data_IF_801393405462
#
_entry.id   IF_801393405462
#
_cell.length_a   1.000
_cell.length_b   1.000
_cell.length_c   1.000
_cell.angle_alpha   90.00
_cell.angle_beta   90.00
_cell.angle_gamma   90.00
#
_symmetry.space_group_name_H-M   'P 1'
#
loop_
_entity.id
_entity.type
_entity.pdbx_description
1 polymer ?
#
# COMPACT_ATOMS: atom_id res chain seq x y z
N UNK A 1 -20.97 4.08 75.74
CA UNK A 1 -20.34 4.49 74.80
C UNK A 1 -19.37 2.80 74.07
N UNK A 2 -18.43 3.08 73.25
CA UNK A 2 -18.16 2.37 72.48
C UNK A 2 -18.98 2.37 71.05
N UNK A 3 -19.26 2.72 69.45
CA UNK A 3 -18.52 3.21 68.53
C UNK A 3 -18.64 2.23 67.49
N UNK A 4 -19.30 3.03 66.37
CA UNK A 4 -19.57 2.60 65.24
C UNK A 4 -18.59 2.95 64.51
N UNK A 5 -18.25 1.83 63.39
CA UNK A 5 -17.09 1.75 62.37
C UNK A 5 -17.30 0.97 61.65
N UNK A 6 -18.32 1.79 60.81
CA UNK A 6 -18.71 0.95 59.46
C UNK A 6 -17.68 1.30 58.01
N UNK A 7 -16.97 0.44 57.81
CA UNK A 7 -15.79 0.44 56.36
C UNK A 7 -16.65 0.61 54.87
N UNK A 8 -16.74 1.76 54.85
CA UNK A 8 -17.12 1.49 53.26
C UNK A 8 -16.15 1.17 52.57
N UNK A 9 -16.06 0.38 51.88
CA UNK A 9 -15.08 -0.42 50.63
C UNK A 9 -15.84 0.91 49.71
N UNK A 10 -15.29 1.80 48.91
CA UNK A 10 -15.15 1.90 48.05
C UNK A 10 -14.49 1.80 47.00
N UNK A 11 -14.70 0.72 45.84
CA UNK A 11 -14.42 -0.36 44.43
C UNK A 11 -14.70 0.53 43.60
N UNK A 12 -13.33 2.13 43.34
CA UNK A 12 -13.11 2.23 42.52
C UNK A 12 -13.05 1.55 41.23
N UNK A 13 -14.22 1.01 40.61
CA UNK A 13 -14.21 0.78 39.07
C UNK A 13 -13.63 1.49 38.23
N UNK A 14 -12.54 2.01 38.21
CA UNK A 14 -11.76 2.51 36.48
C UNK A 14 -12.67 1.40 35.92
N UNK A 15 -13.44 2.25 35.27
CA UNK A 15 -13.42 1.69 33.69
C UNK A 15 -12.86 2.30 33.00
N UNK A 16 -11.07 1.64 32.71
CA UNK A 16 -10.63 1.87 31.13
C UNK A 16 -10.80 1.49 30.37
N UNK A 17 -11.96 2.85 29.24
CA UNK A 17 -12.27 2.48 28.38
C UNK A 17 -11.30 1.98 27.19
N UNK A 18 -11.34 0.57 27.01
CA UNK A 18 -10.73 0.14 25.98
C UNK A 18 -10.98 1.31 25.12
N UNK A 19 -10.24 2.08 24.73
CA UNK A 19 -10.65 2.50 23.16
C UNK A 19 -10.59 1.55 21.69
N UNK A 20 -11.54 0.93 21.50
CA UNK A 20 -11.03 -0.41 20.41
C UNK A 20 -11.32 0.57 18.81
N UNK A 21 -10.21 -0.45 18.19
CA UNK A 21 -10.07 0.23 17.26
C UNK A 21 -11.27 -0.15 15.81
N UNK A 22 -11.33 1.69 15.21
CA UNK A 22 -12.55 2.15 14.36
C UNK A 22 -12.27 2.04 12.93
N UNK A 23 -12.12 0.80 12.22
CA UNK A 23 -12.11 0.78 10.81
C UNK A 23 -13.23 0.70 10.04
N UNK A 24 -13.32 1.61 9.60
CA UNK A 24 -14.68 1.67 8.31
C UNK A 24 -14.48 2.03 6.82
N UNK A 25 -14.59 1.04 6.58
CA UNK A 25 -14.09 1.08 4.83
C UNK A 25 -15.44 1.21 3.95
N UNK A 26 -15.51 2.02 2.95
CA UNK A 26 -16.86 2.20 2.18
C UNK A 26 -15.82 2.18 0.57
N UNK A 27 -16.90 1.40 -0.19
CA UNK A 27 -16.23 1.27 -1.92
C UNK A 27 -17.20 2.23 -2.48
N UNK A 28 -16.79 2.99 -3.33
CA UNK A 28 -17.34 3.74 -4.29
C UNK A 28 -17.16 3.04 -5.90
N UNK A 29 -18.16 2.55 -6.39
CA UNK A 29 -17.00 2.18 -7.82
C UNK A 29 -18.33 2.68 -9.00
N UNK A 30 -18.81 4.14 -8.88
CA UNK A 30 -19.53 4.83 -9.63
C UNK A 30 -18.74 5.25 -10.93
N UNK A 31 -17.57 5.02 -10.48
CA UNK A 31 -16.81 5.63 -12.14
C UNK A 31 -16.87 4.75 -13.09
N UNK A 32 -16.17 3.10 -12.31
CA UNK A 32 -16.34 1.55 -12.86
C UNK A 32 -17.16 1.95 -13.84
N UNK A 33 -18.36 1.75 -12.94
CA UNK A 33 -19.56 1.52 -13.62
C UNK A 33 -20.55 2.05 -14.30
N UNK A 34 -20.02 3.29 -14.41
CA UNK A 34 -20.33 4.43 -15.69
C UNK A 34 -19.72 3.84 -16.38
N UNK A 35 -18.22 4.10 -16.82
CA UNK A 35 -17.61 3.12 -17.97
C UNK A 35 -18.05 2.01 -18.42
N UNK A 36 -18.43 1.30 -17.70
CA UNK A 36 -18.41 0.25 -18.77
C UNK A 36 -20.19 -0.03 -19.07
N UNK A 37 -20.93 0.94 -18.48
CA UNK A 37 -22.30 1.18 -19.02
C UNK A 37 -21.77 1.60 -20.50
N UNK A 38 -20.95 2.46 -20.67
CA UNK A 38 -21.05 3.38 -21.90
C UNK A 38 -20.49 2.32 -22.83
N UNK A 39 -19.50 1.36 -22.28
CA UNK A 39 -18.88 0.36 -23.14
C UNK A 39 -19.83 -0.78 -23.85
N UNK A 40 -20.89 -1.27 -23.18
CA UNK A 40 -22.09 -2.00 -23.04
C UNK A 40 -23.20 -1.54 -24.28
N UNK A 41 -23.18 0.19 -24.07
CA UNK A 41 -24.20 0.68 -25.06
C UNK A 41 -23.58 0.83 -26.18
N UNK A 42 -22.15 0.88 -26.73
CA UNK A 42 -21.57 0.43 -27.70
C UNK A 42 -21.87 1.83 -28.79
N UNK A 43 -22.21 2.84 -27.94
CA UNK A 43 -22.70 4.55 -28.54
C UNK A 43 -21.89 5.32 -27.90
N UNK A 44 -21.19 6.75 -27.78
CA UNK A 44 -20.61 7.49 -27.46
C UNK A 44 -22.09 8.41 -27.42
N UNK A 45 -22.13 8.95 -26.45
CA UNK A 45 -23.36 9.83 -25.81
C UNK A 45 -22.65 11.03 -24.57
N UNK A 46 -22.62 12.27 -25.51
CA UNK A 46 -21.88 13.22 -24.65
C UNK A 46 -22.43 13.45 -22.79
N UNK A 47 -23.39 13.51 -22.90
CA UNK A 47 -24.21 13.53 -21.37
C UNK A 47 -23.31 12.42 -20.63
N UNK A 48 -23.53 11.34 -21.38
CA UNK A 48 -22.56 9.41 -20.29
C UNK A 48 -21.34 10.23 -19.63
N UNK A 49 -20.44 11.03 -21.14
CA UNK A 49 -19.39 11.35 -20.81
C UNK A 49 -19.18 12.30 -19.87
N UNK A 50 -20.02 13.42 -19.65
CA UNK A 50 -19.99 14.41 -18.77
C UNK A 50 -20.36 13.74 -17.71
N UNK A 51 -20.94 13.24 -17.78
CA UNK A 51 -21.32 12.33 -15.69
C UNK A 51 -19.93 11.42 -15.55
N UNK A 52 -19.33 10.67 -16.65
CA UNK A 52 -18.67 10.27 -15.92
C UNK A 52 -16.97 10.99 -15.85
N UNK A 53 -16.69 12.05 -16.26
CA UNK A 53 -15.88 12.96 -15.63
C UNK A 53 -16.18 13.90 -14.64
N UNK A 54 -17.13 13.58 -14.43
CA UNK A 54 -17.26 14.75 -12.86
C UNK A 54 -17.00 13.33 -11.40
N UNK A 55 -17.58 11.97 -11.80
CA UNK A 55 -16.97 11.02 -10.79
C UNK A 55 -15.70 10.81 -10.29
N UNK A 56 -15.54 11.23 -9.15
CA UNK A 56 -14.10 11.17 -8.10
C UNK A 56 -13.26 9.85 -8.68
N UNK A 57 -13.90 8.56 -9.16
CA UNK A 57 -13.04 8.00 -9.51
C UNK A 57 -12.43 8.06 -11.29
N UNK A 58 -12.81 9.10 -11.75
CA UNK A 58 -12.38 9.22 -13.56
C UNK A 58 -11.27 10.25 -12.98
N UNK A 59 -11.61 11.42 -12.17
CA UNK A 59 -10.42 12.59 -11.87
C UNK A 59 -9.65 12.25 -11.43
N UNK A 60 -9.31 10.71 -10.34
CA UNK A 60 -8.03 10.74 -9.78
C UNK A 60 -7.39 9.69 -10.53
N UNK A 61 -8.03 8.85 -11.57
CA UNK A 61 -7.56 8.33 -12.31
C UNK A 61 -6.52 9.10 -13.60
N UNK A 62 -7.41 10.21 -14.18
CA UNK A 62 -6.56 10.79 -14.92
C UNK A 62 -5.83 12.51 -13.99
N UNK A 63 -5.51 12.17 -13.20
CA UNK A 63 -4.62 12.69 -12.06
C UNK A 63 -3.66 12.04 -12.28
N UNK A 64 -4.14 11.05 -11.86
CA UNK A 64 -3.06 9.88 -11.99
C UNK A 64 -1.57 9.72 -13.39
N UNK A 65 -2.63 9.28 -14.26
CA UNK A 65 -2.15 9.56 -15.67
C UNK A 65 -1.38 10.73 -15.83
N UNK A 66 -1.60 11.86 -15.42
CA UNK A 66 -0.97 13.21 -15.35
C UNK A 66 0.51 13.52 -14.87
N UNK A 67 0.77 12.25 -14.05
CA UNK A 67 2.23 12.18 -13.22
C UNK A 67 3.28 11.64 -14.08
N UNK A 68 2.53 10.79 -15.28
CA UNK A 68 3.57 10.10 -16.17
C UNK A 68 3.39 10.26 -17.28
N UNK A 69 2.25 11.69 -17.96
CA UNK A 69 2.17 11.89 -19.01
C UNK A 69 1.37 13.13 -19.25
N UNK A 70 2.28 14.40 -19.80
CA UNK A 70 2.34 15.64 -19.21
C UNK A 70 0.90 15.86 -19.98
N UNK A 71 0.52 15.82 -21.45
CA UNK A 71 -0.75 15.74 -21.53
C UNK A 71 -1.87 15.21 -21.64
N UNK A 72 -2.40 14.51 -20.41
CA UNK A 72 -4.05 14.12 -20.14
C UNK A 72 -4.50 14.84 -19.70
N UNK A 73 -5.74 15.01 -20.21
CA UNK A 73 -6.88 15.82 -19.68
C UNK A 73 -7.93 14.99 -20.52
N UNK A 74 -9.30 16.00 -20.37
CA UNK A 74 -10.83 15.00 -20.33
C UNK A 74 -10.71 15.25 -21.52
N UNK A 75 -10.01 15.82 -22.39
CA UNK A 75 -10.36 15.98 -24.25
C UNK A 75 -9.90 14.95 -24.72
N UNK A 76 -8.73 14.23 -24.61
CA UNK A 76 -7.94 13.57 -24.99
C UNK A 76 -8.68 12.28 -24.76
N UNK A 77 -9.05 12.19 -22.85
CA UNK A 77 -10.00 10.96 -22.81
C UNK A 77 -11.01 10.81 -23.47
N UNK A 78 -11.83 12.03 -24.24
CA UNK A 78 -13.01 11.75 -24.46
C UNK A 78 -12.87 11.10 -25.85
N UNK A 79 -11.88 11.41 -26.70
CA UNK A 79 -11.20 11.30 -28.08
C UNK A 79 -10.75 10.13 -28.03
N UNK A 80 -10.01 9.52 -27.12
CA UNK A 80 -9.46 8.14 -26.66
C UNK A 80 -10.82 7.26 -26.64
N UNK A 81 -11.86 7.28 -25.60
CA UNK A 81 -12.76 6.70 -25.33
C UNK A 81 -13.78 6.29 -26.93
N UNK A 82 -14.15 7.37 -27.44
CA UNK A 82 -14.97 7.00 -28.90
C UNK A 82 -13.72 6.62 -29.91
N UNK A 83 -12.75 6.27 -29.53
CA UNK A 83 -12.04 5.45 -30.81
C UNK A 83 -12.26 4.27 -30.20
N UNK A 84 -12.09 3.92 -29.26
CA UNK A 84 -11.87 2.55 -28.37
C UNK A 84 -13.57 1.82 -28.55
N UNK A 85 -14.81 2.63 -28.76
CA UNK A 85 -16.09 2.06 -28.80
C UNK A 85 -16.19 2.30 -30.41
N UNK A 86 -15.46 2.30 -30.96
CA UNK A 86 -15.62 2.26 -32.72
C UNK A 86 -14.00 1.28 -33.01
N UNK A 87 -13.43 0.42 -31.98
CA UNK A 87 -12.89 -0.89 -32.06
C UNK A 87 -11.42 -0.02 -33.40
N UNK A 88 -11.20 1.17 -32.37
CA UNK A 88 -9.86 1.55 -32.96
C UNK A 88 -9.43 2.32 -31.92
N UNK A 89 -8.02 2.38 -32.27
CA UNK A 89 -7.13 2.86 -30.98
C UNK A 89 -6.34 4.07 -31.65
N UNK A 90 -5.64 5.11 -30.68
CA UNK A 90 -5.03 6.10 -30.80
C UNK A 90 -3.44 5.33 -30.24
N UNK A 91 -2.43 5.53 -31.39
CA UNK A 91 -0.91 5.29 -31.40
C UNK A 91 -0.11 5.98 -29.39
N UNK A 92 0.36 5.16 -29.05
CA UNK A 92 0.83 6.04 -28.18
C UNK A 92 -0.36 6.59 -27.33
N UNK A 93 -1.89 6.01 -26.81
CA UNK A 93 -2.87 6.53 -25.68
C UNK A 93 -2.80 6.17 -24.25
N UNK A 94 -2.14 7.20 -24.04
CA UNK A 94 -2.04 7.56 -22.14
C UNK A 94 -3.09 6.92 -21.79
N UNK A 95 -4.02 6.77 -22.01
CA UNK A 95 -5.42 6.19 -21.23
C UNK A 95 -5.53 4.83 -21.66
N UNK A 96 -4.46 4.25 -22.61
CA UNK A 96 -4.75 2.64 -22.35
C UNK A 96 -6.01 1.93 -22.76
N UNK A 97 -6.93 2.23 -23.64
CA UNK A 97 -8.37 1.72 -24.04
C UNK A 97 -7.80 0.23 -24.67
N UNK A 98 -6.96 0.86 -25.13
CA UNK A 98 -6.08 -0.60 -26.18
C UNK A 98 -6.00 -2.00 -25.26
N UNK A 99 -5.35 -1.63 -23.91
CA UNK A 99 -5.15 -2.63 -22.71
C UNK A 99 -6.44 -3.04 -22.57
N UNK A 100 -7.52 -1.64 -22.12
CA UNK A 100 -8.41 -2.11 -21.10
C UNK A 100 -9.99 -2.72 -21.18
N UNK A 101 -10.06 -2.66 -22.81
CA UNK A 101 -11.09 -3.08 -23.47
C UNK A 101 -10.97 -4.75 -23.51
N UNK A 102 -10.17 -5.57 -23.83
CA UNK A 102 -9.70 -7.10 -23.97
C UNK A 102 -9.77 -7.32 -22.28
N UNK A 103 -9.96 -6.18 -21.23
CA UNK A 103 -10.40 -6.74 -19.63
C UNK A 103 -11.40 -6.54 -19.21
N UNK A 104 -12.18 -5.63 -20.37
CA UNK A 104 -13.56 -5.02 -19.24
C UNK A 104 -15.04 -6.35 -19.35
N UNK A 105 -14.91 -7.41 -19.90
CA UNK A 105 -15.66 -8.72 -19.09
C UNK A 105 -14.87 -9.13 -17.94
N UNK A 106 -13.74 -9.31 -17.50
CA UNK A 106 -13.04 -9.54 -16.08
C UNK A 106 -13.61 -8.96 -15.32
N UNK A 107 -13.22 -7.37 -15.43
CA UNK A 107 -13.47 -6.26 -14.75
C UNK A 107 -14.78 -6.27 -14.55
N UNK A 108 -16.28 -6.53 -15.35
CA UNK A 108 -17.23 -6.10 -15.07
C UNK A 108 -17.63 -7.85 -13.95
N UNK A 109 -17.41 -9.02 -14.38
CA UNK A 109 -17.60 -10.02 -13.39
C UNK A 109 -16.88 -9.70 -11.63
N UNK A 110 -15.78 -9.25 -11.79
CA UNK A 110 -14.84 -8.92 -10.80
C UNK A 110 -15.64 -7.53 -9.78
N UNK A 111 -16.56 -6.91 -10.49
CA UNK A 111 -17.47 -5.62 -10.20
C UNK A 111 -18.97 -6.09 -9.42
N UNK A 112 -18.97 -6.95 -10.54
CA UNK A 112 -20.16 -7.91 -9.82
C UNK A 112 -20.22 -8.56 -8.29
N UNK A 113 -19.27 -9.31 -8.23
CA UNK A 113 -18.50 -9.33 -7.10
C UNK A 113 -18.24 -8.91 -5.72
N UNK A 114 -17.80 -7.58 -6.31
CA UNK A 114 -17.31 -6.37 -4.98
C UNK A 114 -18.77 -5.98 -4.75
N UNK A 115 -19.95 -5.66 -5.68
CA UNK A 115 -20.83 -4.80 -5.22
C UNK A 115 -21.88 -6.13 -4.15
N UNK A 116 -21.66 -7.35 -4.48
CA UNK A 116 -22.13 -8.33 -4.22
C UNK A 116 -21.42 -8.49 -2.63
N UNK A 117 -20.59 -8.58 -2.23
CA UNK A 117 -19.80 -9.28 -1.00
C UNK A 117 -18.93 -7.93 -0.52
N UNK A 118 -19.18 -6.85 -0.85
CA UNK A 118 -18.47 -5.49 -0.14
C UNK A 118 -18.19 -5.60 1.11
N UNK A 119 -19.56 -5.71 2.35
CA UNK A 119 -18.98 -6.25 3.44
C UNK A 119 -17.60 -7.30 4.06
N UNK A 120 -18.11 -8.50 3.17
CA UNK A 120 -16.73 -9.31 3.27
C UNK A 120 -15.67 -8.99 3.25
N UNK A 121 -15.58 -8.23 1.52
CA UNK A 121 -14.17 -7.84 1.64
C UNK A 121 -13.47 -6.64 2.60
N UNK A 122 -14.91 -5.63 2.82
CA UNK A 122 -14.41 -4.82 4.09
C UNK A 122 -13.79 -5.31 5.39
N UNK A 123 -14.39 -6.17 5.66
CA UNK A 123 -13.90 -7.12 7.35
C UNK A 123 -13.22 -7.74 6.39
N UNK A 124 -12.74 -8.41 5.66
CA UNK A 124 -11.45 -9.16 5.36
C UNK A 124 -10.42 -8.48 5.34
N UNK A 125 -10.02 -7.13 4.79
CA UNK A 125 -9.44 -6.30 4.98
C UNK A 125 -9.07 -5.73 6.22
N UNK A 126 -9.95 -5.19 6.91
CA UNK A 126 -10.00 -4.98 8.15
C UNK A 126 -8.91 -5.63 9.34
N UNK A 127 -9.91 -6.82 9.19
CA UNK A 127 -8.78 -8.25 10.40
C UNK A 127 -7.65 -8.20 9.89
N UNK A 128 -6.68 -8.16 8.89
CA UNK A 128 -5.47 -8.01 8.47
C UNK A 128 -4.48 -6.79 9.12
N UNK A 129 -5.24 -5.22 8.79
CA UNK A 129 -5.21 -4.32 9.60
C UNK A 129 -5.35 -4.32 10.88
N UNK A 130 -5.71 -4.55 11.53
CA UNK A 130 -6.65 -4.52 13.36
C UNK A 130 -4.75 -5.04 13.59
N UNK A 131 -4.60 -5.98 13.20
CA UNK A 131 -3.25 -7.39 14.01
C UNK A 131 -1.97 -6.17 14.07
N UNK A 132 -1.89 -5.70 13.07
CA UNK A 132 -0.58 -4.23 13.09
C UNK A 132 -1.02 -3.08 13.08
N UNK A 133 -1.90 -2.80 13.69
CA UNK A 133 -2.33 -1.21 14.07
C UNK A 133 -2.40 -0.80 15.56
N UNK A 134 -1.78 0.13 15.88
CA UNK A 134 -2.29 0.74 17.22
C UNK A 134 -3.60 0.51 17.68
N UNK A 135 -3.90 -0.09 18.84
CA UNK A 135 -5.38 -0.24 19.65
C UNK A 135 -6.59 0.50 19.47
N UNK A 136 -5.75 2.11 19.28
CA UNK A 136 -6.68 3.36 19.25
C UNK A 136 -6.95 3.79 17.74
N UNK A 137 -6.41 3.25 17.07
CA UNK A 137 -6.51 3.90 15.46
C UNK A 137 -7.95 3.13 15.28
N UNK A 138 -8.32 4.99 14.35
CA UNK A 138 -9.71 5.51 14.14
C UNK A 138 -9.48 5.90 12.33
N UNK A 139 -9.85 4.80 11.13
CA UNK A 139 -10.01 5.40 10.30
C UNK A 139 -11.40 5.32 9.62
N UNK A 140 -11.57 6.29 8.98
CA UNK A 140 -12.70 5.86 7.86
C UNK A 140 -12.06 6.33 6.13
N UNK A 141 -12.24 5.40 5.74
CA UNK A 141 -11.28 5.04 3.98
C UNK A 141 -12.64 4.71 3.32
N UNK A 142 -12.84 5.74 2.09
CA UNK A 142 -13.63 5.48 0.79
C UNK A 142 -12.64 4.76 -0.47
N UNK A 143 -12.61 3.63 -0.53
CA UNK A 143 -11.94 2.62 -1.67
C UNK A 143 -12.29 2.47 -2.92
N UNK A 144 -11.95 4.06 -4.06
CA UNK A 144 -12.66 4.26 -5.68
C UNK A 144 -12.34 3.04 -6.73
N UNK A 145 -12.88 2.29 -7.05
CA UNK A 145 -12.63 1.37 -7.88
C UNK A 145 -12.61 1.98 -9.36
N UNK A 146 -11.27 2.18 -9.92
CA UNK A 146 -11.39 2.79 -11.24
C UNK A 146 -11.02 1.54 -12.46
N UNK A 147 -11.02 2.35 -13.60
CA UNK A 147 -10.65 1.06 -14.82
C UNK A 147 -9.66 2.12 -15.44
N UNK A 148 -8.44 1.44 -16.20
CA UNK A 148 -7.56 2.35 -16.72
C UNK A 148 -6.12 1.58 -17.23
N UNK A 149 -5.92 0.56 -16.38
CA UNK A 149 -4.32 -0.22 -16.59
C UNK A 149 -3.45 0.82 -16.09
N UNK A 150 -3.59 1.56 -14.97
CA UNK A 150 -2.32 2.31 -14.52
C UNK A 150 -2.00 1.68 -13.11
N UNK A 151 -1.56 0.62 -12.94
CA UNK A 151 -0.98 0.02 -11.40
C UNK A 151 -1.93 -0.68 -10.65
N UNK A 152 -1.75 -0.94 -9.66
CA UNK A 152 -2.20 -2.02 -8.54
C UNK A 152 -3.40 -0.96 -8.37
N UNK A 153 -2.50 0.05 -7.05
CA UNK A 153 -3.70 0.74 -6.63
C UNK A 153 -2.58 1.86 -6.02
N UNK A 154 -3.08 3.08 -5.61
CA UNK A 154 -2.60 4.55 -5.31
C UNK A 154 -3.85 5.39 -4.03
N UNK A 155 -2.92 6.05 -3.26
CA UNK A 155 -3.30 6.71 -2.52
C UNK A 155 -3.05 8.49 -3.09
N UNK A 156 -3.09 9.49 -2.70
CA UNK A 156 -3.08 11.23 -2.77
C UNK A 156 -2.70 11.77 -1.39
N UNK A 157 -1.58 12.33 -1.46
CA UNK A 157 -1.24 12.72 -0.08
C UNK A 157 -2.47 14.14 0.81
N UNK A 158 -3.36 14.15 -0.39
CA UNK A 158 -3.78 15.16 0.15
C UNK A 158 -5.61 14.81 0.25
N UNK A 159 -5.48 13.46 0.10
CA UNK A 159 -7.04 12.91 -0.10
C UNK A 159 -6.94 11.79 1.13
N UNK A 160 -6.54 11.89 2.76
CA UNK A 160 -5.96 10.71 3.32
C UNK A 160 -7.01 10.10 3.53
N UNK A 161 -7.89 9.95 3.22
CA UNK A 161 -9.30 8.96 3.33
C UNK A 161 -9.48 8.24 2.51
N UNK A 162 -9.03 8.35 1.15
CA UNK A 162 -9.34 7.77 -0.45
C UNK A 162 -8.20 7.25 -0.33
N UNK A 163 -8.84 6.06 -1.28
CA UNK A 163 -7.65 5.03 -1.59
C UNK A 163 -8.10 4.50 -3.20
N UNK A 164 -7.30 4.32 -3.73
CA UNK A 164 -7.94 3.91 -5.60
C UNK A 164 -7.47 2.70 -6.09
N UNK A 165 -8.13 2.01 -6.35
CA UNK A 165 -7.72 0.58 -6.73
C UNK A 165 -8.20 0.45 -8.32
N UNK A 166 -7.58 0.26 -9.54
CA UNK A 166 -7.48 -0.04 -10.47
C UNK A 166 -8.24 -1.60 -10.56
N UNK A 167 -9.13 -2.22 -11.07
CA UNK A 167 -10.03 -3.29 -10.98
C UNK A 167 -9.44 -3.98 -12.33
N UNK A 168 -9.61 -3.03 -13.48
CA UNK A 168 -9.01 -4.02 -14.56
C UNK A 168 -7.48 -4.83 -14.12
N UNK A 169 -6.19 -4.10 -13.45
CA UNK A 169 -5.20 -4.68 -13.10
C UNK A 169 -5.17 -6.03 -12.15
N UNK A 170 -6.73 -6.44 -12.13
CA UNK A 170 -7.07 -7.44 -11.18
C UNK A 170 -7.22 -8.61 -11.81
N UNK A 171 -7.34 -8.34 -13.18
CA UNK A 171 -7.75 -9.20 -14.27
C UNK A 171 -9.08 -10.60 -13.50
N UNK A 172 -10.10 -10.11 -12.37
CA UNK A 172 -10.80 -10.70 -12.11
C UNK A 172 -10.28 -11.48 -10.91
N UNK A 173 -9.44 -11.27 -10.61
CA UNK A 173 -9.33 -11.78 -8.88
C UNK A 173 -9.85 -11.67 -7.84
N UNK A 174 -10.44 -11.51 -7.47
CA UNK A 174 -11.11 -11.08 -6.17
C UNK A 174 -10.51 -11.62 -4.99
N UNK A 175 -9.76 -12.30 -4.60
CA UNK A 175 -8.82 -12.30 -3.36
C UNK A 175 -7.37 -11.90 -3.80
N UNK A 176 -6.63 -11.42 -4.89
CA UNK A 176 -5.89 -10.64 -4.93
C UNK A 176 -6.36 -9.38 -5.00
N UNK A 177 -7.42 -8.72 -4.74
CA UNK A 177 -7.84 -7.12 -5.21
C UNK A 177 -8.18 -7.02 -3.29
N UNK A 178 -8.93 -7.65 -2.79
CA UNK A 178 -8.86 -7.74 -1.40
C UNK A 178 -7.39 -7.95 -0.03
N UNK A 179 -6.62 -8.36 -1.05
CA UNK A 179 -4.84 -8.06 -0.30
C UNK A 179 -4.38 -7.11 -0.48
N UNK A 180 -4.25 -6.41 -1.98
CA UNK A 180 -3.93 -5.30 -2.83
C UNK A 180 -4.85 -4.25 -1.64
N UNK A 181 -5.67 -4.15 -1.27
CA UNK A 181 -6.85 -3.40 -0.92
C UNK A 181 -6.14 -3.53 0.83
N UNK A 182 -5.87 -4.03 1.56
CA UNK A 182 -5.22 -4.49 2.54
C UNK A 182 -3.86 -3.87 2.59
N UNK A 183 -3.23 -4.14 1.45
CA UNK A 183 -1.74 -3.22 1.82
C UNK A 183 -1.90 -1.39 1.43
N UNK A 184 -2.63 -1.46 0.51
CA UNK A 184 -3.04 0.14 0.42
C UNK A 184 -3.82 0.84 1.60
N UNK A 185 -4.94 0.32 2.06
CA UNK A 185 -5.31 0.60 3.03
C UNK A 185 -4.52 0.69 4.60
N UNK A 186 -3.39 -0.53 4.72
CA UNK A 186 -1.80 -0.18 5.73
C UNK A 186 -1.53 1.12 5.49
N UNK A 187 -1.48 2.09 4.42
CA UNK A 187 -0.82 2.79 4.02
C UNK A 187 -1.88 4.32 4.69
N UNK A 188 -2.67 4.12 4.61
CA UNK A 188 -3.62 5.39 5.24
C UNK A 188 -3.42 5.31 6.71
N UNK A 189 -3.79 3.75 7.26
CA UNK A 189 -3.11 3.65 8.47
C UNK A 189 -1.89 4.13 8.87
N UNK A 190 -0.58 3.46 8.64
CA UNK A 190 0.48 4.18 8.72
C UNK A 190 0.59 5.69 8.89
N UNK A 191 0.01 6.77 7.62
CA UNK A 191 -0.10 7.81 7.79
C UNK A 191 -0.79 8.32 9.47
N UNK A 192 -1.95 7.76 9.78
CA UNK A 192 -1.95 8.10 11.26
C UNK A 192 -1.36 8.14 12.35
N UNK A 193 -0.62 6.89 12.15
CA UNK A 193 0.01 6.61 13.50
C UNK A 193 1.71 6.74 13.68
N UNK A 194 2.41 6.01 12.11
CA UNK A 194 3.90 6.60 11.97
C UNK A 194 4.05 8.28 12.32
N UNK A 195 5.02 8.42 12.17
CA UNK A 195 6.16 9.62 12.58
C UNK A 195 5.89 10.06 10.64
N UNK A 196 5.55 11.24 9.96
CA UNK A 196 5.65 11.44 9.29
C UNK A 196 7.57 12.39 8.36
N UNK A 197 8.08 11.83 7.64
CA UNK A 197 9.35 12.14 7.53
C UNK A 197 9.75 13.10 6.09
N UNK A 198 10.53 14.26 6.60
CA UNK A 198 10.08 15.35 5.75
C UNK A 198 11.57 14.65 4.66
N UNK A 199 10.97 14.63 3.31
CA UNK A 199 11.96 13.76 2.43
C UNK A 199 13.72 15.22 1.79
N UNK A 200 13.96 16.48 2.59
CA UNK A 200 14.93 16.79 3.06
C UNK A 200 15.53 15.69 4.04
N UNK A 201 15.01 15.02 4.75
CA UNK A 201 15.87 13.96 5.50
C UNK A 201 16.31 13.10 4.58
N UNK A 202 16.82 12.96 3.60
CA UNK A 202 17.13 12.09 2.59
C UNK A 202 17.24 10.77 3.10
N UNK A 203 18.31 10.12 4.08
CA UNK A 203 18.46 9.21 4.76
C UNK A 203 17.15 8.69 5.67
N UNK A 204 16.75 9.36 6.40
CA UNK A 204 15.53 8.65 7.17
C UNK A 204 14.06 8.82 6.23
N UNK A 205 14.53 9.40 4.98
CA UNK A 205 12.53 9.52 4.35
C UNK A 205 13.12 7.98 3.66
N UNK A 206 14.52 7.64 3.16
CA UNK A 206 14.67 5.87 2.43
C UNK A 206 14.59 5.53 3.43
N UNK A 207 14.85 5.42 4.77
CA UNK A 207 14.55 4.40 6.08
C UNK A 207 12.92 4.01 6.08
N UNK A 208 12.16 5.28 6.33
CA UNK A 208 10.78 5.64 6.14
C UNK A 208 9.99 4.88 5.21
N UNK A 209 10.86 4.99 4.09
CA UNK A 209 9.81 5.00 2.81
C UNK A 209 10.05 2.67 2.94
N UNK A 210 11.23 2.55 2.96
CA UNK A 210 11.35 0.94 3.10
C UNK A 210 10.47 0.44 4.39
N UNK A 211 10.67 0.80 5.56
CA UNK A 211 9.23 0.29 6.63
C UNK A 211 7.64 0.44 6.27
N UNK A 212 7.65 1.53 5.76
CA UNK A 212 6.12 1.87 5.03
C UNK A 212 5.55 0.93 4.28
N UNK A 213 6.79 0.71 3.01
CA UNK A 213 6.36 -0.73 1.72
C UNK A 213 6.47 -2.09 2.43
N UNK A 214 7.57 -2.00 3.13
CA UNK A 214 7.91 -3.46 3.66
C UNK A 214 6.83 -3.87 4.69
N UNK A 215 6.29 -3.28 5.62
CA UNK A 215 5.14 -3.38 6.83
C UNK A 215 3.84 -3.54 5.96
N UNK A 216 3.62 -3.06 5.20
CA UNK A 216 2.40 -2.96 4.09
C UNK A 216 2.85 -4.41 3.27
N UNK A 217 3.77 -4.42 2.97
CA UNK A 217 3.85 -5.98 1.80
C UNK A 217 4.02 -6.91 2.77
N UNK A 218 4.43 -7.01 4.31
CA UNK A 218 4.32 -7.94 4.74
C UNK A 218 2.87 -8.41 5.58
N UNK A 219 1.56 -7.22 5.85
CA UNK A 219 0.55 -7.04 5.96
C UNK A 219 -0.55 -7.40 5.09
N UNK A 220 -0.12 -7.79 3.79
CA UNK A 220 -0.53 -8.32 2.71
C UNK A 220 0.26 -9.29 1.83
N UNK A 221 0.73 -10.22 2.48
CA UNK A 221 1.45 -11.07 2.50
C UNK A 221 0.87 -12.18 1.73
N UNK A 222 1.32 -12.04 -0.04
CA UNK A 222 0.70 -12.75 -1.36
C UNK A 222 1.35 -14.20 -1.06
N UNK A 223 2.89 -14.69 -0.69
CA UNK A 223 3.43 -16.11 -0.68
C UNK A 223 2.76 -16.82 0.25
N UNK A 224 1.53 -16.63 1.43
CA UNK A 224 1.29 -17.31 1.98
C UNK A 224 -0.22 -17.59 1.79
N UNK A 225 -0.58 -16.90 0.50
CA UNK A 225 -1.70 -17.37 0.28
C UNK A 225 -2.28 -19.00 -0.46
N UNK A 226 -2.71 -19.87 -0.21
CA UNK A 226 -2.63 -21.52 -0.83
C UNK A 226 -3.10 -21.32 -2.37
N UNK A 227 -3.79 -20.30 -2.13
CA UNK A 227 -4.96 -20.45 -3.71
C UNK A 227 -3.75 -19.52 -4.71
N UNK A 228 -4.45 -19.98 -6.10
CA UNK A 228 -3.84 -18.74 -7.27
C UNK A 228 -4.79 -18.21 -7.62
N UNK A 229 -4.52 -17.07 -8.85
CA UNK A 229 -5.25 -16.17 -9.26
C UNK A 229 -4.47 -15.21 -9.99
N UNK A 230 -4.95 -14.42 -11.40
CA UNK A 230 -3.99 -13.73 -12.00
C UNK A 230 -3.23 -12.76 -11.10
N UNK A 231 -3.68 -12.12 -10.52
CA UNK A 231 -2.60 -11.03 -9.54
C UNK A 231 -2.13 -11.94 -8.39
N UNK A 232 -2.78 -12.62 -7.65
CA UNK A 232 -2.07 -13.53 -6.60
C UNK A 232 -0.54 -14.33 -7.43
N UNK A 233 -0.89 -14.70 -8.59
CA UNK A 233 0.38 -15.53 -8.89
C UNK A 233 1.49 -14.29 -9.42
N UNK A 234 0.65 -13.33 -10.07
CA UNK A 234 1.88 -12.06 -9.83
C UNK A 234 2.40 -11.51 -9.27
N UNK A 235 2.20 -11.65 -8.13
CA UNK A 235 2.54 -11.07 -6.53
C UNK A 235 3.62 -12.15 -6.44
N UNK A 236 3.21 -13.15 -5.98
CA UNK A 236 4.06 -14.68 -5.48
C UNK A 236 5.34 -14.75 -6.81
N UNK A 237 5.37 -14.18 -7.79
CA UNK A 237 6.25 -14.23 -8.81
C UNK A 237 7.49 -13.43 -8.06
N UNK A 238 6.55 -11.99 -7.75
CA UNK A 238 7.90 -10.41 -7.14
C UNK A 238 8.31 -11.43 -5.75
N UNK A 239 7.16 -11.40 -5.32
CA UNK A 239 7.90 -12.53 -3.91
C UNK A 239 9.22 -13.25 -4.47
N UNK A 240 9.01 -14.70 -4.67
CA UNK A 240 10.02 -15.67 -5.36
C UNK A 240 11.24 -15.00 -5.96
N UNK A 241 11.35 -13.86 -6.80
CA UNK A 241 12.42 -12.97 -7.65
C UNK A 241 13.24 -12.45 -6.20
N UNK A 242 12.31 -11.81 -5.81
CA UNK A 242 12.96 -10.72 -4.77
C UNK A 242 14.04 -11.36 -3.40
N UNK A 243 13.20 -12.46 -3.15
CA UNK A 243 14.04 -13.25 -2.00
C UNK A 243 15.12 -14.22 -2.73
N UNK A 244 14.77 -14.60 -3.76
CA UNK A 244 16.10 -15.36 -4.19
C UNK A 244 17.51 -14.60 -4.47
N UNK A 245 17.21 -13.19 -4.37
CA UNK A 245 18.44 -12.23 -4.68
C UNK A 245 18.39 -11.37 -3.51
N UNK A 246 17.91 -11.46 -2.28
CA UNK A 246 17.56 -10.38 -1.03
C UNK A 246 19.08 -10.04 -0.41
N UNK A 247 19.67 -11.00 -0.35
CA UNK A 247 21.49 -10.31 -0.18
C UNK A 247 21.80 -9.09 -0.82
N UNK A 248 21.32 -9.52 -2.49
CA UNK A 248 21.60 -8.32 -3.47
C UNK A 248 21.01 -7.12 -3.36
N UNK A 249 19.79 -7.55 -2.60
CA UNK A 249 18.70 -6.48 -2.53
C UNK A 249 19.10 -5.63 -1.47
N UNK A 250 19.83 -6.39 -0.17
CA UNK A 250 20.36 -5.18 0.85
C UNK A 250 21.63 -4.78 0.36
N UNK A 251 22.08 -5.49 -0.51
CA UNK A 251 23.87 -4.46 -1.03
C UNK A 251 23.39 -3.24 -1.59
N UNK A 252 21.71 -2.97 -2.06
CA UNK A 252 21.59 -2.14 -2.96
C UNK A 252 21.22 -1.43 -2.11
N UNK A 253 20.49 -1.66 -1.03
CA UNK A 253 19.75 -0.82 0.06
C UNK A 253 20.97 0.19 0.64
N UNK A 254 22.42 -0.65 0.89
CA UNK A 254 23.24 -0.17 1.83
C UNK A 254 23.58 0.84 0.56
N UNK A 255 23.74 0.85 -0.45
CA UNK A 255 24.41 1.74 -1.60
C UNK A 255 23.29 3.24 -1.66
N UNK A 256 22.12 2.57 -1.97
CA UNK A 256 21.86 3.59 -1.56
C UNK A 256 21.68 4.50 -0.25
N UNK A 257 21.33 3.90 0.64
CA UNK A 257 22.41 4.63 1.93
C UNK A 257 22.91 5.69 2.06
N UNK A 258 24.22 4.82 1.76
CA UNK A 258 25.96 5.53 1.45
C UNK A 258 25.89 6.91 0.71
N UNK A 259 24.95 6.68 -1.03
CA UNK A 259 25.03 7.91 -1.56
C UNK A 259 24.36 8.58 -1.19
N UNK A 260 22.94 8.07 0.22
CA UNK A 260 22.04 9.17 0.43
C UNK A 260 23.05 10.57 1.19
N UNK A 261 23.83 9.42 2.01
CA UNK A 261 24.96 10.47 3.22
C UNK A 261 26.22 11.12 2.28
N UNK A 262 26.45 10.68 2.04
CA UNK A 262 27.79 11.22 1.18
C UNK A 262 27.40 12.19 -0.39
N UNK A 263 26.95 12.05 -1.21
CA UNK A 263 26.16 12.89 -2.25
C UNK A 263 25.72 13.96 -1.97
N UNK A 264 25.64 15.29 -1.71
CA UNK A 264 25.23 16.10 -1.54
C UNK A 264 24.56 16.61 -2.46
N UNK A 265 24.60 16.09 -3.89
CA UNK A 265 23.74 16.33 -5.12
C UNK A 265 23.18 15.40 -5.72
N UNK A 266 22.82 14.25 -4.81
CA UNK A 266 21.92 13.15 -5.37
C UNK A 266 20.77 13.70 -4.98
N UNK A 267 19.56 13.66 -6.49
CA UNK A 267 18.40 13.91 -5.82
C UNK A 267 17.79 12.46 -5.48
N UNK A 268 17.13 12.97 -4.41
CA UNK A 268 16.18 11.57 -3.26
C UNK A 268 15.37 11.14 -4.57
N UNK A 269 14.78 11.56 -5.11
CA UNK A 269 13.83 10.91 -6.15
C UNK A 269 14.18 9.66 -6.84
N UNK A 270 15.71 10.33 -7.55
CA UNK A 270 16.10 9.40 -8.62
C UNK A 270 16.61 8.11 -7.36
N UNK A 271 17.28 8.23 -6.24
CA UNK A 271 17.46 6.96 -5.03
C UNK A 271 15.86 6.13 -4.99
N UNK A 272 15.09 7.19 -4.75
CA UNK A 272 13.39 6.36 -4.16
C UNK A 272 12.93 5.77 -5.72
N UNK A 273 12.97 6.04 -6.56
CA UNK A 273 12.77 5.39 -7.86
C UNK A 273 13.87 3.65 -8.36
N UNK A 274 15.19 3.95 -7.89
CA UNK A 274 16.12 2.62 -7.80
C UNK A 274 15.23 1.82 -6.86
N UNK A 275 14.99 2.13 -5.37
CA UNK A 275 14.58 1.05 -4.74
C UNK A 275 13.02 0.57 -4.78
N UNK A 276 12.21 1.62 -5.22
CA UNK A 276 10.81 1.15 -4.73
C UNK A 276 9.86 1.06 -6.12
N UNK A 277 10.26 1.70 -7.01
CA UNK A 277 9.32 1.90 -8.25
C UNK A 277 9.08 0.14 -8.78
N UNK A 278 8.60 -0.28 -9.67
CA UNK A 278 8.68 -1.16 -10.37
C UNK A 278 9.61 -1.85 -11.58
N UNK A 279 10.13 -0.22 -11.76
CA UNK A 279 11.29 -0.79 -12.62
C UNK A 279 12.36 -1.42 -12.81
N UNK A 280 12.40 -1.14 -11.48
CA UNK A 280 13.49 -2.58 -10.44
C UNK A 280 12.98 -3.51 -9.89
N UNK A 281 11.22 -3.62 -9.88
CA UNK A 281 10.65 -4.96 -8.91
C UNK A 281 10.59 -4.36 -7.67
N UNK A 282 11.05 -3.00 -7.53
CA UNK A 282 10.51 -2.61 -6.15
C UNK A 282 11.46 -3.73 -4.57
N UNK A 283 12.90 -3.28 -4.87
CA UNK A 283 13.39 -4.48 -3.91
C UNK A 283 13.15 -4.05 -2.71
N UNK A 284 13.09 -2.78 -2.34
CA UNK A 284 13.03 -2.12 -0.76
C UNK A 284 11.85 -3.01 -0.19
N UNK A 285 10.72 -2.74 -0.67
CA UNK A 285 9.51 -3.49 -0.36
C UNK A 285 10.11 -4.70 0.32
N UNK A 286 11.06 -5.73 -0.21
CA UNK A 286 11.49 -6.71 0.29
C UNK A 286 12.25 -6.66 1.52
N UNK A 287 13.41 -6.36 1.10
CA UNK A 287 14.10 -5.98 2.33
C UNK A 287 13.26 -5.55 3.81
N UNK A 288 12.72 -4.08 3.49
CA UNK A 288 11.79 -3.85 4.97
C UNK A 288 11.10 -5.07 5.33
N UNK A 289 10.39 -5.84 4.54
CA UNK A 289 9.49 -7.32 5.01
C UNK A 289 10.23 -8.27 5.63
N UNK A 290 11.36 -8.20 5.09
CA UNK A 290 12.41 -9.16 5.71
C UNK A 290 12.65 -8.93 7.00
N UNK A 291 12.83 -7.60 7.09
CA UNK A 291 13.31 -6.84 8.54
C UNK A 291 12.40 -6.95 9.75
N UNK A 292 11.02 -6.90 9.24
CA UNK A 292 9.84 -6.53 9.84
C UNK A 292 9.40 -8.07 10.17
N UNK A 293 9.65 -9.43 9.36
CA UNK A 293 9.27 -10.36 9.60
C UNK A 293 10.36 -10.69 10.68
N UNK A 294 11.75 -10.66 10.75
CA UNK A 294 12.84 -11.04 11.52
C UNK A 294 12.15 -10.54 12.90
N UNK A 295 12.13 -9.06 13.11
CA UNK A 295 11.75 -8.30 14.64
C UNK A 295 10.27 -9.07 15.19
N UNK A 296 9.36 -9.33 14.24
CA UNK A 296 8.39 -9.92 14.90
C UNK A 296 8.51 -11.50 15.57
N UNK A 297 9.12 -12.43 14.18
CA UNK A 297 9.48 -13.60 15.21
C UNK A 297 10.44 -13.87 16.28
N UNK A 298 11.16 -12.25 16.43
CA UNK A 298 11.82 -12.13 17.92
C UNK A 298 11.48 -11.47 19.13
N UNK A 299 10.56 -10.43 18.69
CA UNK A 299 10.43 -9.80 19.87
C UNK A 299 8.72 -9.68 19.90
N UNK A 300 7.75 -10.15 18.89
CA UNK A 300 6.45 -10.16 19.32
C UNK A 300 6.22 -8.96 18.09
N UNK A 301 4.73 -9.15 18.02
CA UNK A 301 3.84 -8.13 17.09
C UNK A 301 3.76 -7.05 17.72
N UNK A 302 3.58 -7.00 19.29
CA UNK A 302 3.10 -5.84 19.89
C UNK A 302 4.46 -4.84 19.72
N UNK A 303 5.60 -5.28 19.90
CA UNK A 303 6.92 -5.08 19.95
C UNK A 303 7.49 -3.78 18.77
N UNK A 304 7.07 -4.63 16.93
CA UNK A 304 6.52 -4.42 16.20
C UNK A 304 5.66 -3.13 16.19
N UNK A 305 4.78 -3.32 16.01
CA UNK A 305 3.45 -2.15 16.43
C UNK A 305 4.06 -1.26 17.16
N UNK A 306 4.55 -1.12 18.04
CA UNK A 306 5.60 -0.29 19.29
C UNK A 306 6.48 0.50 17.90
N UNK A 307 7.30 0.02 17.39
CA UNK A 307 8.59 0.32 16.72
C UNK A 307 8.20 0.96 15.77
N UNK A 308 6.70 0.71 15.14
CA UNK A 308 6.54 1.29 13.63
C UNK A 308 5.95 2.73 14.04
N UNK A 309 5.36 3.74 15.55
CA UNK A 309 5.64 4.54 15.68
C UNK A 309 6.69 5.61 15.94
N UNK A 310 7.98 5.01 15.89
CA UNK A 310 8.83 5.90 16.30
C UNK A 310 9.75 6.46 15.04
N UNK A 311 10.58 7.02 15.14
CA UNK A 311 11.76 7.27 13.82
C UNK A 311 11.70 5.60 13.17
N UNK A 312 12.24 5.70 11.88
CA UNK A 312 12.67 4.44 11.29
C UNK A 312 13.86 3.86 11.54
N UNK A 313 14.70 4.81 11.95
CA UNK A 313 15.60 4.64 12.89
C UNK A 313 15.79 3.30 13.82
N UNK A 314 14.79 3.86 14.51
CA UNK A 314 14.54 2.27 15.91
C UNK A 314 14.56 0.70 15.51
N UNK A 315 13.77 0.93 14.20
CA UNK A 315 13.13 -0.30 13.66
C UNK A 315 14.66 -0.86 12.95
N UNK A 316 15.66 -0.40 12.64
CA UNK A 316 16.96 -0.61 12.47
C UNK A 316 17.76 -1.24 13.67
N UNK A 317 17.74 0.05 14.47
CA UNK A 317 18.26 -0.58 15.40
C UNK A 317 17.83 -2.01 16.34
N UNK A 318 16.59 -2.24 16.27
CA UNK A 318 15.87 -3.41 16.86
C UNK A 318 16.30 -4.23 16.23
N UNK A 319 16.09 -4.35 14.45
CA UNK A 319 16.88 -5.65 13.80
C UNK A 319 18.15 -5.97 13.69
N UNK A 320 18.82 -4.98 14.11
CA UNK A 320 20.67 -5.14 14.78
C UNK A 320 20.81 -5.80 16.20
N UNK A 321 19.69 -5.56 16.93
CA UNK A 321 19.95 -6.39 18.02
C UNK A 321 19.48 -7.88 17.90
N UNK A 322 18.15 -7.99 17.02
CA UNK A 322 18.01 -9.34 17.24
C UNK A 322 18.84 -10.17 16.31
N UNK A 323 19.39 -9.32 15.35
CA UNK A 323 20.52 -10.26 14.60
C UNK A 323 21.63 -10.41 15.46
N UNK A 324 22.59 -9.62 16.48
CA UNK A 324 23.31 -9.63 17.57
C UNK A 324 22.70 -11.04 18.04
N UNK A 325 21.57 -11.33 18.40
CA UNK A 325 21.00 -12.07 19.89
C UNK A 325 20.92 -13.52 19.13
N UNK A 326 20.65 -13.90 17.29
CA UNK A 326 19.77 -14.55 17.04
C UNK A 326 21.00 -15.40 15.71
N UNK A 327 21.42 -14.07 15.16
CA UNK A 327 22.11 -14.92 13.78
C UNK A 327 23.41 -16.42 13.86
N UNK A 328 24.01 -16.54 14.81
CA UNK A 328 24.19 -17.75 15.04
C UNK A 328 23.52 -19.24 15.36
N UNK A 329 21.82 -18.89 15.21
CA UNK A 329 21.06 -19.87 14.98
C UNK A 329 20.11 -19.61 14.28
N UNK A 330 20.15 -18.40 13.54
CA UNK A 330 19.47 -18.85 12.62
C UNK A 330 19.89 -17.88 11.19
N UNK A 331 20.03 -18.79 9.94
CA UNK A 331 20.27 -18.39 8.67
C UNK A 331 19.45 -17.77 7.79
N UNK A 332 18.35 -17.30 8.31
CA UNK A 332 17.61 -16.13 7.64
C UNK A 332 18.17 -14.56 7.48
N UNK A 333 19.12 -14.53 8.63
CA UNK A 333 20.12 -12.68 8.65
C UNK A 333 20.55 -12.83 7.61
N UNK A 334 20.82 -11.26 7.51
CA UNK A 334 21.52 -10.71 6.01
C UNK A 334 22.03 -9.12 6.91
N UNK A 335 23.26 -9.96 7.30
CA UNK A 335 24.02 -8.61 7.94
C UNK A 335 24.37 -7.29 7.08
N UNK A 336 24.40 -6.17 8.10
CA UNK A 336 24.84 -5.06 7.46
C UNK A 336 25.81 -4.55 7.62
N UNK A 337 26.46 -4.28 6.53
CA UNK A 337 27.92 -3.84 6.38
C UNK A 337 28.39 -2.54 7.74
N UNK A 338 29.21 -2.50 8.24
CA UNK A 338 29.48 -1.64 9.22
C UNK A 338 29.11 0.06 8.58
N UNK A 339 29.47 0.36 7.61
CA UNK A 339 29.27 1.98 7.33
C UNK A 339 28.06 1.99 7.29
N UNK A 340 26.91 0.87 6.94
CA UNK A 340 25.49 1.28 6.83
C UNK A 340 24.91 1.39 8.67
N UNK A 341 25.92 0.57 9.35
CA UNK A 341 25.78 0.33 11.01
C UNK A 341 25.98 2.15 11.40
N UNK A 342 27.53 2.18 11.37
CA UNK A 342 27.54 3.39 11.58
C UNK A 342 26.79 4.98 11.13
N UNK A 343 26.23 4.39 9.67
CA UNK A 343 25.13 5.83 9.13
C UNK A 343 23.97 5.90 10.04
N UNK A 344 23.26 4.32 10.08
CA UNK A 344 21.76 4.76 11.38
C UNK A 344 22.19 4.85 12.37
N UNK A 345 23.47 4.61 13.32
CA UNK A 345 23.93 4.86 14.55
C UNK A 345 23.78 6.65 14.77
N UNK A 346 24.11 7.22 13.65
CA UNK A 346 24.58 8.63 13.56
C UNK A 346 23.37 9.43 13.56
N UNK A 347 22.15 9.21 12.95
CA UNK A 347 20.58 9.72 12.87
C UNK A 347 20.02 9.57 14.30
N UNK A 348 19.31 11.41 13.66
CA UNK A 348 18.99 11.73 15.06
C UNK A 348 17.41 11.15 15.65
#
# INVERSE_FOLDING_TARGET
MILRALLFVIFFITFCTLSAQEIDITYDYSATEKLLQIFEKKEFVDKDFEELIELKGTKAYLRKLAMFFPNVDADGYKESLKAALNSNYIDDDPYMFNRLVPLLPESKKLLKQVIKNKKELALSTIDKLKAYCPKNLKITATVYLTLGVIGGGWTFDDEPNAFYVDLSSMKGDYLGLAYLSAHELYHLAQYRFMKQIDKSDRINYLLDQMVREGSATYVSDFSKIPSSGPYIDFSKKEYSRNFKRLIINFALFESLVFQAKHDKHVEIDKLYNIGYSGMFQSPMYYVGYHIIKLIEKYKGKDELVSLLKNPPREMFLAYLKVYNENASIDEDFVPLSKSTIDIIKSLR
#
